data_IF_242284073240
#
_entry.id   IF_242284073240
#
_cell.length_a   1.000
_cell.length_b   1.000
_cell.length_c   1.000
_cell.angle_alpha   90.00
_cell.angle_beta   90.00
_cell.angle_gamma   90.00
#
_symmetry.space_group_name_H-M   'P 1'
#
loop_
_entity.id
_entity.type
_entity.pdbx_description
1 polymer ?
#
# COMPACT_ATOMS: atom_id res chain seq x y z
N UNK A 1 -42.88 16.27 1.19
CA UNK A 1 -42.04 16.14 1.70
C UNK A 1 -40.68 15.49 1.44
N UNK A 2 -39.81 16.45 1.78
CA UNK A 2 -38.22 16.01 1.41
C UNK A 2 -37.62 15.32 1.61
N UNK A 3 -37.09 14.57 0.70
CA UNK A 3 -36.53 13.84 0.52
C UNK A 3 -35.12 13.43 2.00
N UNK A 4 -35.21 12.29 2.40
CA UNK A 4 -33.70 12.50 3.75
C UNK A 4 -32.31 12.55 3.03
N UNK A 5 -31.68 13.35 3.68
CA UNK A 5 -30.24 13.34 2.74
C UNK A 5 -29.45 11.83 3.19
N UNK A 6 -29.97 11.14 3.93
CA UNK A 6 -29.29 10.33 4.79
C UNK A 6 -29.93 8.82 4.29
N UNK A 7 -30.48 8.89 2.94
CA UNK A 7 -30.65 7.75 2.26
C UNK A 7 -29.30 6.84 1.32
N UNK A 8 -28.74 6.37 2.12
CA UNK A 8 -27.01 5.89 1.76
C UNK A 8 -27.12 4.77 1.02
N UNK A 9 -27.71 5.18 -0.28
CA UNK A 9 -27.88 4.27 -1.93
C UNK A 9 -27.09 2.72 -1.32
N UNK A 10 -27.13 1.49 -1.72
CA UNK A 10 -26.63 0.51 -1.21
C UNK A 10 -25.81 0.84 -2.30
N UNK A 11 -24.02 0.48 -1.75
CA UNK A 11 -22.99 0.90 -2.30
C UNK A 11 -22.93 -0.23 -3.41
N UNK A 12 -22.94 0.74 -4.44
CA UNK A 12 -22.38 -0.56 -6.26
C UNK A 12 -21.02 -1.14 -5.61
N UNK A 13 -21.10 -1.85 -6.63
CA UNK A 13 -19.39 -2.94 -6.46
C UNK A 13 -18.37 -1.52 -6.24
N UNK A 14 -17.35 -1.80 -5.90
CA UNK A 14 -16.31 -1.11 -5.75
C UNK A 14 -15.74 -0.91 -7.22
N UNK A 15 -15.16 0.35 -7.98
CA UNK A 15 -14.82 0.66 -8.83
C UNK A 15 -13.50 0.54 -9.05
N UNK A 16 -12.55 -0.02 -10.74
CA UNK A 16 -11.13 -0.89 -10.46
C UNK A 16 -10.54 0.33 -9.39
N UNK A 17 -9.01 -0.01 -9.47
CA UNK A 17 -8.18 0.60 -8.47
C UNK A 17 -7.33 1.19 -9.71
N UNK A 18 -6.77 2.21 -10.06
CA UNK A 18 -5.93 2.94 -11.13
C UNK A 18 -5.08 3.51 -10.78
N UNK A 19 -4.04 4.19 -11.19
CA UNK A 19 -2.76 4.83 -11.06
C UNK A 19 -3.31 6.28 -10.51
N UNK A 20 -4.39 6.78 -10.60
CA UNK A 20 -4.74 7.78 -9.82
C UNK A 20 -4.77 7.82 -8.28
N UNK A 21 -5.25 6.50 -7.84
CA UNK A 21 -5.46 6.00 -6.25
C UNK A 21 -4.32 5.74 -5.86
N UNK A 22 -3.03 5.62 -6.45
CA UNK A 22 -1.98 5.15 -6.21
C UNK A 22 -1.38 6.54 -5.86
N UNK A 23 -1.53 7.33 -6.55
CA UNK A 23 -0.83 9.22 -6.57
C UNK A 23 -1.97 9.77 -5.35
N UNK A 24 -3.09 9.65 -5.52
CA UNK A 24 -4.10 9.76 -3.92
C UNK A 24 -3.39 9.20 -2.68
N UNK A 25 -3.13 8.08 -2.49
CA UNK A 25 -3.00 7.36 -1.54
C UNK A 25 -1.39 7.84 -0.57
N UNK A 26 -0.62 7.89 -1.92
CA UNK A 26 1.08 8.43 -1.47
C UNK A 26 0.84 10.03 -1.37
N UNK A 27 -0.14 11.09 -1.52
CA UNK A 27 -0.35 12.73 -1.44
C UNK A 27 -0.69 11.86 0.15
N UNK A 28 -1.62 11.57 0.51
CA UNK A 28 -2.77 11.37 1.93
C UNK A 28 -0.98 10.58 3.13
N UNK A 29 -0.91 9.74 2.48
CA UNK A 29 0.32 9.78 3.49
C UNK A 29 1.45 10.64 3.71
N UNK A 30 2.27 10.99 2.46
CA UNK A 30 3.34 12.33 2.96
C UNK A 30 2.30 13.50 2.98
N UNK A 31 1.59 13.96 2.95
CA UNK A 31 0.66 15.35 3.64
C UNK A 31 0.56 14.88 5.11
N UNK A 32 0.20 13.82 5.65
CA UNK A 32 -0.09 13.33 6.46
C UNK A 32 1.28 13.29 7.55
N UNK A 33 2.44 12.70 7.31
CA UNK A 33 3.60 12.75 7.65
C UNK A 33 4.62 13.97 7.90
N UNK A 34 4.14 14.22 7.07
CA UNK A 34 5.00 16.28 6.87
C UNK A 34 4.11 16.61 8.01
N UNK A 35 2.92 16.33 9.04
CA UNK A 35 3.05 16.91 9.90
C UNK A 35 3.73 16.49 11.00
N UNK A 36 4.67 15.61 11.02
CA UNK A 36 5.43 15.28 12.38
C UNK A 36 7.16 15.62 11.92
N UNK A 37 7.70 16.82 11.56
CA UNK A 37 8.81 16.59 11.25
C UNK A 37 9.93 16.99 11.93
N UNK A 38 9.51 16.36 13.39
CA UNK A 38 10.87 16.86 14.36
C UNK A 38 10.29 15.23 15.20
N UNK A 39 9.49 14.57 14.51
CA UNK A 39 9.47 12.81 15.68
C UNK A 39 10.75 11.76 14.96
N UNK A 40 10.44 10.78 16.36
CA UNK A 40 11.51 10.20 16.00
C UNK A 40 11.50 9.19 15.23
N UNK A 41 12.43 9.30 14.06
CA UNK A 41 12.06 8.28 12.90
C UNK A 41 12.93 6.98 13.30
N UNK A 42 14.13 6.92 14.65
CA UNK A 42 14.17 5.67 15.04
C UNK A 42 13.50 4.91 15.84
N UNK A 43 12.07 5.14 16.30
CA UNK A 43 10.76 4.67 16.79
C UNK A 43 10.37 3.87 16.35
N UNK A 44 9.92 2.20 16.67
CA UNK A 44 9.39 1.66 16.27
C UNK A 44 7.95 1.85 15.25
N UNK A 45 7.79 1.49 14.31
CA UNK A 45 6.92 1.86 13.20
C UNK A 45 5.44 1.02 14.60
N UNK A 46 5.06 1.81 14.98
CA UNK A 46 3.42 1.34 15.07
C UNK A 46 3.72 -0.11 15.98
N UNK A 47 3.66 -0.96 15.74
CA UNK A 47 3.67 -2.79 16.41
C UNK A 47 5.15 -2.97 15.99
N UNK A 48 5.08 -2.63 14.53
CA UNK A 48 6.35 -3.45 13.68
C UNK A 48 7.65 -3.41 14.72
N UNK A 49 8.51 -4.38 14.26
CA UNK A 49 10.06 -4.54 14.65
C UNK A 49 10.74 -3.16 14.03
N UNK A 50 10.53 -2.98 12.62
CA UNK A 50 11.19 -2.07 12.52
C UNK A 50 10.75 -0.49 12.94
N UNK A 51 11.76 0.19 12.39
CA UNK A 51 11.53 1.90 12.56
C UNK A 51 10.56 2.23 12.11
N UNK A 52 10.31 3.95 11.90
CA UNK A 52 9.66 4.76 11.12
C UNK A 52 10.57 4.64 9.97
N UNK A 53 11.60 4.98 10.05
CA UNK A 53 13.12 4.83 9.22
C UNK A 53 12.82 3.83 7.32
N UNK A 54 12.99 3.07 8.51
CA UNK A 54 13.05 1.44 7.56
C UNK A 54 12.01 1.14 7.02
N UNK A 55 10.56 0.90 7.80
CA UNK A 55 8.81 1.42 7.10
C UNK A 55 9.15 2.35 6.05
N UNK A 56 9.33 3.24 6.33
CA UNK A 56 9.63 4.21 5.03
C UNK A 56 10.15 4.03 4.26
N UNK A 57 11.54 3.53 4.32
CA UNK A 57 12.33 3.05 2.92
C UNK A 57 11.59 1.81 1.95
N UNK A 58 11.65 0.77 3.09
CA UNK A 58 10.79 -0.10 2.88
C UNK A 58 9.46 0.17 1.73
N UNK A 59 8.96 1.20 2.10
CA UNK A 59 7.39 1.69 1.36
C UNK A 59 7.53 2.70 -0.03
N UNK A 60 8.80 3.39 0.11
CA UNK A 60 9.65 3.34 -0.84
C UNK A 60 9.93 2.30 -2.15
N UNK A 61 10.85 1.60 -1.64
CA UNK A 61 11.12 0.75 -2.45
C UNK A 61 10.08 -0.69 -2.91
N UNK A 62 8.57 -0.91 -1.88
CA UNK A 62 7.65 -1.67 -2.88
C UNK A 62 7.08 -0.64 -3.86
N UNK A 63 6.95 0.38 -3.78
CA UNK A 63 6.61 1.18 -5.07
C UNK A 63 7.46 1.53 -6.51
N UNK A 64 8.69 1.40 -6.03
CA UNK A 64 9.44 1.39 -7.08
C UNK A 64 9.63 -0.37 -7.77
N UNK A 65 9.21 -1.17 -6.89
CA UNK A 65 9.47 -2.54 -6.65
C UNK A 65 8.21 -3.15 -7.93
N UNK A 66 7.12 -2.51 -7.36
CA UNK A 66 6.01 -2.57 -8.24
C UNK A 66 5.71 -2.41 -9.53
N UNK A 67 6.38 -1.05 -9.42
CA UNK A 67 6.68 -0.28 -10.69
C UNK A 67 7.64 -1.15 -11.59
N UNK A 68 8.80 -1.73 -11.44
CA UNK A 68 9.83 -2.16 -12.09
C UNK A 68 9.05 -3.62 -12.38
N UNK A 69 8.46 -4.08 -11.95
CA UNK A 69 8.01 -5.78 -12.06
C UNK A 69 6.84 -5.85 -13.08
N UNK A 70 5.80 -4.77 -13.32
CA UNK A 70 4.48 -4.54 -14.18
C UNK A 70 5.24 -3.71 -15.14
N UNK A 71 6.38 -2.94 -14.79
CA UNK A 71 7.10 -2.59 -16.34
C UNK A 71 7.92 -2.95 -17.24
N UNK A 72 8.24 -4.65 -16.82
CA UNK A 72 9.20 -5.27 -17.71
C UNK A 72 7.61 -6.16 -18.34
N UNK A 73 7.71 -6.19 -19.62
CA UNK A 73 6.74 -6.52 -20.98
C UNK A 73 6.84 -8.14 -21.11
N UNK A 74 8.33 -8.51 -20.65
CA UNK A 74 8.71 -10.02 -20.89
C UNK A 74 8.04 -10.50 -20.01
N UNK A 75 7.16 -11.86 -20.01
CA UNK A 75 6.67 -13.15 -19.68
C UNK A 75 7.60 -13.09 -18.18
N UNK A 76 7.81 -12.56 -17.15
CA UNK A 76 8.23 -13.14 -15.57
C UNK A 76 7.25 -14.33 -15.12
N UNK A 77 7.06 -15.40 -15.52
CA UNK A 77 5.78 -16.44 -14.93
C UNK A 77 6.04 -16.94 -13.80
N UNK A 78 8.13 -17.00 -13.47
CA UNK A 78 7.96 -17.34 -12.02
C UNK A 78 9.05 -17.16 -11.24
N UNK A 79 9.75 -16.03 -11.55
CA UNK A 79 10.87 -15.20 -11.12
C UNK A 79 10.44 -13.73 -10.87
N UNK A 80 11.16 -13.09 -9.93
CA UNK A 80 10.72 -11.52 -10.54
C UNK A 80 12.00 -10.86 -10.79
N UNK A 81 12.00 -9.37 -11.39
CA UNK A 81 13.41 -8.91 -11.71
C UNK A 81 14.43 -8.97 -10.47
N UNK A 82 15.60 -9.79 -11.00
CA UNK A 82 16.56 -9.66 -10.45
C UNK A 82 17.12 -8.45 -10.19
N UNK A 83 17.03 -8.06 -8.94
CA UNK A 83 17.48 -6.32 -8.20
C UNK A 83 18.55 -6.87 -7.53
N UNK A 84 19.30 -6.66 -6.81
CA UNK A 84 20.71 -6.37 -5.83
C UNK A 84 19.66 -6.31 -4.69
N UNK A 85 19.86 -7.04 -3.48
CA UNK A 85 19.16 -6.61 -2.09
C UNK A 85 20.17 -6.31 -0.85
N UNK A 86 19.16 -5.28 -0.22
CA UNK A 86 20.41 -5.12 0.84
C UNK A 86 19.56 -4.48 2.39
N UNK A 87 19.95 -5.02 3.50
CA UNK A 87 19.57 -4.29 4.64
C UNK A 87 19.95 -3.79 5.37
N UNK A 88 19.95 -2.55 6.31
CA UNK A 88 20.85 -1.72 6.89
C UNK A 88 20.86 -2.77 8.39
N UNK A 89 19.92 -3.96 8.79
CA UNK A 89 20.18 -4.03 9.85
C UNK A 89 19.33 -6.07 9.77
N UNK A 90 20.02 -6.86 10.47
CA UNK A 90 19.76 -8.30 9.88
C UNK A 90 17.82 -8.39 9.95
N UNK A 91 17.42 -7.70 10.99
CA UNK A 91 15.70 -7.77 11.49
C UNK A 91 15.11 -6.43 10.38
N UNK A 92 15.95 -5.56 9.83
CA UNK A 92 15.25 -4.74 9.14
C UNK A 92 14.51 -5.36 7.66
N UNK A 93 13.81 -4.69 6.94
CA UNK A 93 13.46 -4.93 5.38
C UNK A 93 14.50 -5.58 4.56
N UNK A 94 14.76 -6.45 3.66
CA UNK A 94 15.05 -6.04 2.23
C UNK A 94 14.56 -4.84 1.13
N UNK A 95 15.76 -4.29 0.92
CA UNK A 95 15.58 -2.92 -0.22
C UNK A 95 16.65 -3.36 -1.48
N UNK A 96 15.91 -3.07 -2.15
CA UNK A 96 16.43 -2.77 -3.72
C UNK A 96 17.12 -1.31 -3.38
N UNK A 97 16.03 -0.40 -3.37
CA UNK A 97 17.06 1.12 -3.08
C UNK A 97 16.53 1.49 -1.66
N UNK A 98 17.45 2.63 -1.56
CA UNK A 98 17.17 2.87 -0.17
C UNK A 98 17.57 4.44 -0.16
N UNK A 99 17.05 4.95 0.85
CA UNK A 99 16.94 6.87 0.79
C UNK A 99 18.49 7.29 1.58
N UNK A 100 18.89 8.33 1.84
CA UNK A 100 19.94 8.72 2.19
C UNK A 100 19.88 9.37 3.71
N UNK A 101 20.11 8.55 4.96
CA UNK A 101 19.41 8.49 6.24
C UNK A 101 19.92 10.13 6.38
N UNK A 102 21.01 10.96 6.09
CA UNK A 102 21.56 12.04 6.71
C UNK A 102 20.25 13.17 6.14
N UNK A 103 19.92 12.65 4.95
CA UNK A 103 19.23 13.89 4.46
C UNK A 103 17.71 13.55 5.46
N UNK A 104 17.98 13.03 6.13
CA UNK A 104 16.58 12.91 6.85
C UNK A 104 15.25 12.94 6.73
N UNK A 105 14.36 13.37 7.35
CA UNK A 105 12.40 12.99 7.04
C UNK A 105 12.02 13.59 6.14
N UNK A 106 12.40 14.72 5.40
CA UNK A 106 12.44 15.83 4.42
C UNK A 106 12.33 15.04 3.20
N UNK A 107 13.95 14.17 2.74
CA UNK A 107 13.89 13.24 1.74
C UNK A 107 13.31 11.98 1.64
N UNK A 108 12.78 11.69 2.76
CA UNK A 108 12.21 10.56 2.66
C UNK A 108 10.56 10.59 2.05
N UNK A 109 9.88 12.07 2.69
CA UNK A 109 9.01 12.20 1.67
C UNK A 109 8.69 12.56 0.33
N UNK A 110 10.19 13.31 -0.32
CA UNK A 110 10.03 13.00 -1.26
C UNK A 110 10.40 11.88 -2.21
N UNK A 111 11.08 10.87 -1.42
CA UNK A 111 11.39 9.50 -1.82
C UNK A 111 9.63 8.67 -2.09
N UNK A 112 9.13 8.45 -1.62
CA UNK A 112 7.40 8.47 -1.53
C UNK A 112 7.07 8.86 -2.41
N UNK A 113 6.98 10.47 -2.90
CA UNK A 113 6.49 11.25 -3.71
C UNK A 113 6.68 10.97 -5.17
N UNK A 114 7.97 10.45 -4.91
CA UNK A 114 9.06 10.09 -6.48
C UNK A 114 8.62 8.36 -6.66
N UNK A 115 8.47 7.59 -5.59
CA UNK A 115 8.02 5.78 -5.97
C UNK A 115 6.54 5.80 -6.67
N UNK A 116 5.92 7.00 -5.63
CA UNK A 116 4.14 6.47 -6.19
C UNK A 116 4.69 7.44 -7.68
N UNK A 117 4.71 8.24 -8.09
CA UNK A 117 4.63 9.05 -9.39
C UNK A 117 5.15 7.92 -10.52
N UNK A 118 6.22 7.48 -10.22
CA UNK A 118 6.43 6.06 -10.86
C UNK A 118 5.97 4.77 -11.39
N UNK A 119 5.17 4.61 -9.73
CA UNK A 119 4.28 3.38 -9.88
C UNK A 119 2.89 3.92 -10.79
N UNK A 120 2.61 4.94 -10.95
CA UNK A 120 1.02 5.97 -11.18
C UNK A 120 1.71 5.33 -12.74
N UNK A 121 3.04 6.32 -13.31
CA UNK A 121 3.16 6.18 -14.50
C UNK A 121 3.28 5.15 -15.25
N UNK A 122 4.09 3.69 -14.89
CA UNK A 122 4.15 3.08 -15.32
C UNK A 122 2.56 2.22 -15.25
N UNK A 123 1.98 2.02 -14.47
CA UNK A 123 0.25 1.71 -14.40
C UNK A 123 -0.42 2.27 -15.90
N UNK A 124 -0.05 3.45 -15.91
CA UNK A 124 -1.31 4.21 -16.67
C UNK A 124 -0.59 3.77 -17.75
N UNK A 125 0.89 3.47 -18.35
CA UNK A 125 1.25 3.04 -19.92
C UNK A 125 1.64 1.80 -20.28
N UNK A 126 1.31 1.24 -19.37
CA UNK A 126 0.93 -1.11 -19.25
C UNK A 126 -0.23 -1.56 -19.82
N UNK A 127 -0.06 -2.10 -20.32
CA UNK A 127 -1.18 -2.92 -21.28
C UNK A 127 -1.83 -3.60 -20.15
N UNK A 128 -3.75 -3.55 -20.04
CA UNK A 128 -4.17 -4.86 -19.31
C UNK A 128 -4.24 -5.69 -18.42
N UNK A 129 -3.42 -6.19 -20.49
CA UNK A 129 -3.30 -7.91 -20.19
C UNK A 129 -1.88 -8.08 -20.40
N UNK A 130 -0.86 -7.44 -19.57
CA UNK A 130 0.40 -7.32 -19.12
C UNK A 130 0.29 -8.24 -17.73
N UNK A 131 1.37 -9.12 -17.37
CA UNK A 131 0.99 -9.33 -16.27
C UNK A 131 2.47 -9.81 -15.92
N UNK A 132 2.86 -8.67 -14.12
CA UNK A 132 3.75 -9.13 -13.72
C UNK A 132 4.03 -10.14 -12.68
N UNK A 133 5.12 -10.76 -12.13
CA UNK A 133 5.45 -11.79 -11.09
C UNK A 133 5.38 -11.09 -9.58
N UNK A 134 4.61 -11.24 -8.18
CA UNK A 134 4.51 -11.09 -7.30
C UNK A 134 4.13 -12.61 -6.70
N UNK A 135 5.05 -12.70 -5.12
CA UNK A 135 4.88 -13.42 -4.83
C UNK A 135 3.61 -14.31 -3.92
N UNK A 136 2.47 -13.68 -4.17
CA UNK A 136 1.08 -14.19 -4.17
C UNK A 136 0.45 -13.79 -5.30
N UNK A 137 1.02 -13.97 -6.42
CA UNK A 137 0.51 -14.22 -7.42
C UNK A 137 0.63 -13.27 -8.84
N UNK A 138 1.12 -13.98 -9.88
CA UNK A 138 1.09 -13.03 -10.74
C UNK A 138 -0.42 -11.74 -11.18
N UNK A 139 0.55 -10.76 -11.45
CA UNK A 139 -0.66 -9.44 -11.36
C UNK A 139 -0.94 -8.80 -12.84
N UNK A 140 -1.75 -7.63 -12.81
CA UNK A 140 -2.28 -6.97 -13.95
C UNK A 140 -1.47 -5.83 -13.60
N UNK A 141 -2.34 -4.49 -14.31
CA UNK A 141 -1.25 -2.87 -13.96
C UNK A 141 -2.53 -2.73 -12.78
N UNK A 142 -3.51 -2.78 -12.78
CA UNK A 142 -4.89 -2.73 -11.76
C UNK A 142 -3.96 -3.72 -10.40
N UNK A 143 -4.14 -4.94 -10.30
CA UNK A 143 -3.43 -5.13 -9.33
C UNK A 143 -1.86 -4.58 -8.59
N UNK A 144 -0.99 -4.11 -9.44
CA UNK A 144 0.07 -3.44 -8.71
C UNK A 144 -0.47 -1.98 -8.80
N UNK A 145 -1.14 -1.43 -8.86
CA UNK A 145 -1.73 -0.30 -8.15
C UNK A 145 -2.57 -0.55 -7.01
N UNK A 146 -3.28 -1.79 -7.26
CA UNK A 146 -4.02 -1.36 -5.43
C UNK A 146 -2.89 -2.09 -4.44
N UNK A 147 -1.56 -2.94 -4.97
CA UNK A 147 -0.60 -2.90 -4.13
C UNK A 147 0.03 -1.79 -3.82
N UNK A 148 0.32 -1.02 -4.34
CA UNK A 148 0.69 0.59 -3.85
C UNK A 148 -0.14 1.03 -3.16
N UNK A 149 -0.96 0.78 -3.58
CA UNK A 149 -2.10 1.75 -2.19
C UNK A 149 -2.27 0.52 -1.20
N UNK A 150 -2.18 -0.44 -0.77
CA UNK A 150 -2.87 -1.04 0.27
C UNK A 150 -1.44 -0.79 1.24
N UNK A 151 -0.03 -1.27 0.45
CA UNK A 151 1.12 -0.81 1.19
C UNK A 151 1.50 0.16 1.77
N UNK A 152 0.46 1.90 0.92
CA UNK A 152 0.80 3.16 0.95
C UNK A 152 0.06 3.41 2.36
N UNK A 153 -0.89 3.07 2.20
CA UNK A 153 -2.40 2.92 3.44
C UNK A 153 -1.77 2.33 4.65
N UNK A 154 -1.80 0.82 4.64
CA UNK A 154 -0.79 0.57 5.96
C UNK A 154 0.22 0.66 6.60
N UNK A 155 1.49 1.39 5.96
CA UNK A 155 2.62 1.68 5.83
C UNK A 155 2.77 2.97 6.56
N UNK A 156 1.82 3.67 6.23
CA UNK A 156 0.94 4.91 6.79
C UNK A 156 0.81 5.23 7.97
N UNK A 157 -0.30 3.94 8.07
CA UNK A 157 -0.59 4.05 9.46
C UNK A 157 0.17 3.37 10.43
N UNK A 158 1.24 2.32 10.38
CA UNK A 158 2.27 1.90 11.30
C UNK A 158 3.08 2.77 11.69
N UNK A 159 3.61 4.19 10.72
CA UNK A 159 4.59 5.11 10.65
C UNK A 159 3.92 6.44 11.11
N UNK A 160 2.36 6.68 11.21
CA UNK A 160 1.79 7.74 12.20
C UNK A 160 1.33 6.97 13.72
N UNK A 161 1.27 5.93 13.56
CA UNK A 161 1.24 5.27 14.91
C UNK A 161 2.47 5.21 15.64
N UNK A 162 3.22 5.17 15.30
CA UNK A 162 5.43 5.21 15.59
C UNK A 162 5.63 6.83 15.76
N UNK A 163 5.13 7.90 15.00
CA UNK A 163 5.31 9.28 15.22
C UNK A 163 4.38 9.58 16.13
N UNK A 164 3.35 9.06 16.79
CA UNK A 164 2.16 9.59 17.33
C UNK A 164 1.32 10.40 16.52
N UNK A 165 1.32 10.53 15.70
CA UNK A 165 0.10 11.29 14.61
C UNK A 165 -0.82 10.76 14.29
N UNK A 166 -2.38 11.43 13.84
CA UNK A 166 -3.75 10.23 13.33
C UNK A 166 -3.30 10.69 11.71
N UNK A 167 -3.57 9.01 10.85
CA UNK A 167 -3.78 9.14 9.93
C UNK A 167 -5.14 8.22 9.77
N UNK A 168 -6.34 8.72 8.87
CA UNK A 168 -7.54 7.45 8.50
C UNK A 168 -7.49 8.12 7.06
N UNK A 169 -7.81 7.21 6.29
CA UNK A 169 -7.63 7.52 4.31
C UNK A 169 -9.27 7.44 4.34
N UNK A 170 -9.76 7.67 3.01
CA UNK A 170 -10.89 7.67 2.75
C UNK A 170 -11.60 6.50 2.32
N UNK A 171 -12.37 6.10 2.99
CA UNK A 171 -13.09 4.73 2.93
C UNK A 171 -13.42 3.89 1.50
N UNK A 172 -13.79 4.89 0.14
CA UNK A 172 -13.84 4.69 -0.73
C UNK A 172 -12.41 3.58 -1.49
N UNK A 173 -11.05 4.46 -1.10
CA UNK A 173 -10.05 3.91 -1.49
C UNK A 173 -9.88 2.51 -0.89
N UNK A 174 -10.19 2.64 0.77
CA UNK A 174 -9.84 1.16 1.00
C UNK A 174 -10.90 0.08 0.44
N UNK A 175 -11.96 0.30 -0.10
CA UNK A 175 -12.85 -0.17 -0.53
C UNK A 175 -12.73 -1.01 -2.22
N UNK A 176 -11.95 0.26 -2.36
CA UNK A 176 -11.78 -0.85 -4.03
C UNK A 176 -10.34 -1.27 -3.91
N UNK A 177 -9.64 -1.13 -3.10
CA UNK A 177 -7.86 -2.50 -2.54
C UNK A 177 -8.66 -3.64 -2.16
N UNK A 178 -9.74 -3.54 -0.90
CA UNK A 178 -10.02 -4.53 -0.59
C UNK A 178 -10.85 -5.69 -1.65
N UNK A 179 -11.87 -4.70 -2.27
CA UNK A 179 -12.22 -5.62 -3.34
C UNK A 179 -11.10 -6.35 -4.96
N UNK A 180 -10.29 -5.42 -4.63
CA UNK A 180 -9.38 -6.20 -5.81
C UNK A 180 -8.00 -6.94 -5.24
N UNK A 181 -7.94 -7.17 -4.10
CA UNK A 181 -7.09 -7.61 -2.95
C UNK A 181 -7.16 -8.70 -2.33
N UNK A 182 -8.92 -9.08 -2.13
CA UNK A 182 -8.66 -9.39 -0.72
C UNK A 182 -10.06 -9.91 -0.42
N UNK A 183 -10.63 -11.32 -1.82
CA UNK A 183 -11.87 -11.65 -2.25
C UNK A 183 -12.72 -12.16 -1.03
N UNK A 184 -11.44 -12.66 0.26
CA UNK A 184 -12.38 -13.35 1.25
C UNK A 184 -12.83 -12.25 2.67
N UNK A 185 -12.70 -11.26 2.50
CA UNK A 185 -13.06 -10.02 3.18
C UNK A 185 -14.82 -9.88 3.42
N UNK A 186 -15.24 -9.62 4.57
CA UNK A 186 -16.17 -8.95 3.84
C UNK A 186 -16.42 -7.32 3.62
N UNK A 187 -17.68 -7.38 2.80
CA UNK A 187 -17.32 -6.12 2.05
C UNK A 187 -18.87 -5.26 2.84
N UNK A 188 -19.28 -5.63 4.21
CA UNK A 188 -20.69 -5.15 4.57
C UNK A 188 -20.10 -4.57 5.85
N UNK A 189 -18.81 -3.91 5.91
CA UNK A 189 -18.19 -3.57 7.66
C UNK A 189 -17.20 -2.67 7.05
N UNK A 190 -16.94 -1.23 7.92
CA UNK A 190 -16.09 -0.45 7.73
C UNK A 190 -15.06 -0.74 6.80
N UNK A 191 -14.47 -0.07 5.54
CA UNK A 191 -13.37 -0.14 4.90
C UNK A 191 -12.28 0.20 5.71
N UNK A 192 -11.89 0.44 6.21
CA UNK A 192 -10.57 1.20 6.75
C UNK A 192 -10.52 -0.07 8.01
N UNK A 193 -10.92 0.11 8.75
CA UNK A 193 -11.19 -1.15 9.44
C UNK A 193 -11.03 -2.85 9.26
N UNK A 194 -11.79 -2.98 8.17
CA UNK A 194 -11.46 -4.39 7.33
C UNK A 194 -9.99 -4.44 7.03
N UNK A 195 -9.79 -3.37 6.37
CA UNK A 195 -8.28 -3.08 5.51
C UNK A 195 -6.98 -3.14 6.56
N UNK A 196 -7.21 -2.67 7.73
CA UNK A 196 -6.27 -3.35 9.63
C UNK A 196 -6.79 -4.37 9.66
N UNK A 197 -8.11 -4.98 9.57
CA UNK A 197 -7.93 -6.17 10.24
C UNK A 197 -7.12 -7.23 9.05
N UNK A 198 -7.45 -6.83 7.75
CA UNK A 198 -7.52 -8.11 6.91
C UNK A 198 -5.67 -8.59 6.86
N UNK A 199 -5.30 -7.68 7.23
CA UNK A 199 -3.66 -6.91 7.17
C UNK A 199 -2.84 -7.22 8.19
N UNK A 200 -3.65 -7.57 9.45
CA UNK A 200 -3.52 -7.93 10.61
C UNK A 200 -2.71 -6.84 12.03
N UNK A 201 -3.08 -5.54 11.55
CA UNK A 201 -3.13 -4.33 11.85
C UNK A 201 -4.04 -4.40 13.12
N UNK A 202 -5.36 -4.81 13.02
CA UNK A 202 -6.80 -3.95 13.87
C UNK A 202 -7.42 -5.49 13.94
N UNK A 203 -8.52 -5.34 14.61
CA UNK A 203 -9.40 -6.07 15.07
C UNK A 203 -10.62 -5.98 14.00
N UNK A 204 -11.47 -7.05 14.09
CA UNK A 204 -12.62 -6.51 13.53
C UNK A 204 -14.19 -7.29 14.21
N UNK A 205 -14.68 -6.87 14.49
CA UNK A 205 -16.46 -7.58 15.65
C UNK A 205 -16.55 -8.69 14.74
N UNK A 206 -16.47 -9.71 15.84
CA UNK A 206 -16.81 -10.89 15.55
C UNK A 206 -16.26 -11.70 14.77
N UNK A 207 -14.88 -11.56 14.13
CA UNK A 207 -13.91 -11.99 13.76
C UNK A 207 -12.14 -12.47 14.35
N UNK A 208 -11.65 -13.50 14.22
CA UNK A 208 -10.39 -13.46 14.94
C UNK A 208 -9.59 -13.20 14.17
N UNK A 209 -8.50 -12.61 15.00
CA UNK A 209 -7.36 -11.12 15.09
C UNK A 209 -6.46 -12.17 13.80
N UNK A 210 -6.25 -11.36 12.56
CA UNK A 210 -5.31 -12.08 11.81
C UNK A 210 -3.72 -12.63 12.27
N UNK A 211 -3.14 -13.67 12.26
CA UNK A 211 -2.04 -13.66 12.83
C UNK A 211 -0.72 -13.86 11.44
N UNK A 212 -1.76 -14.08 10.73
CA UNK A 212 -1.19 -14.35 9.43
C UNK A 212 -1.63 -14.00 8.04
N UNK A 213 -1.18 -13.40 7.36
CA UNK A 213 -1.94 -12.78 6.08
C UNK A 213 -1.40 -12.84 4.61
N UNK A 214 -2.35 -12.72 3.80
CA UNK A 214 -1.82 -12.36 2.43
C UNK A 214 -2.97 -11.44 1.65
N UNK A 215 -2.44 -11.42 0.62
CA UNK A 215 -3.28 -10.51 -0.53
C UNK A 215 -3.14 -11.75 -1.98
N UNK A 216 -4.46 -11.71 -2.50
CA UNK A 216 -4.83 -12.48 -4.42
C UNK A 216 -4.43 -11.52 -5.31
N UNK A 217 -3.13 -11.68 -5.56
CA UNK A 217 -3.03 -10.52 -6.87
C UNK A 217 -2.80 -11.43 -8.24
N UNK A 218 -3.52 -12.42 -8.44
CA UNK A 218 -4.10 -12.96 -9.53
C UNK A 218 -5.30 -11.67 -10.08
N UNK A 219 -5.83 -11.59 -11.24
CA UNK A 219 -6.92 -10.82 -11.84
C UNK A 219 -8.04 -11.98 -11.60
N UNK A 220 -9.27 -11.17 -11.06
CA UNK A 220 -10.25 -11.93 -10.66
C UNK A 220 -10.82 -12.61 -12.09
N UNK A 221 -11.60 -14.34 -12.00
CA UNK A 221 -12.08 -14.47 -12.92
C UNK A 221 -12.81 -13.56 -13.57
N UNK A 222 -12.81 -13.23 -14.75
CA UNK A 222 -13.92 -12.19 -15.71
C UNK A 222 -15.40 -12.92 -15.73
#
# INVERSE_FOLDING_TARGET
MAADPNTQLPAGTPGPVTADDVVQAVELAVAALRSAPDADWNAPAGSLEWTCWETGEHLADDLFFYAAQIGSLRPLEDDSVRWGYSRRRAEGPDNTITVELEAGPSAMLGALEAGGGILAAVVRATPPTARGFHVFGASDPEGFAAMGVVETLVHAHDLARGLGIAFEPPADLCARTLHRLFPDVPGDTEPWVTLLWATGRGELEGRERRGKWRWYGAPGAT
#
